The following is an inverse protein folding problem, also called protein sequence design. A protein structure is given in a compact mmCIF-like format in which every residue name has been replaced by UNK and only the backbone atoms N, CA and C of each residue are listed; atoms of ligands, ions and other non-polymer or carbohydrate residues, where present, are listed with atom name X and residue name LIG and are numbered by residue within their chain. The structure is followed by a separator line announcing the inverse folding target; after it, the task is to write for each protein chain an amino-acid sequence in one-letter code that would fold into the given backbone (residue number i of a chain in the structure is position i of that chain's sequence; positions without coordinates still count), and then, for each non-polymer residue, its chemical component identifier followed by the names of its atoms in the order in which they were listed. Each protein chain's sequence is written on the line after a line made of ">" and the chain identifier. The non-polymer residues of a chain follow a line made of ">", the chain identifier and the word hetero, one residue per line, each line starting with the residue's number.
data_IF_996396791198
#
_entry.id   IF_996396791198
#
_cell.length_a   1.000
_cell.length_b   1.000
_cell.length_c   1.000
_cell.angle_alpha   90.00
_cell.angle_beta   90.00
_cell.angle_gamma   90.00
#
_symmetry.space_group_name_H-M   'P 1'
#
loop_
_entity.id
_entity.type
_entity.pdbx_description
1 polymer ?
#
# COMPACT_ATOMS: atom_id res chain seq x y z
N UNK A 1 30.34 14.77 41.59
CA UNK A 1 29.42 14.92 39.94
C UNK A 1 30.04 15.26 39.23
N UNK A 2 30.98 14.40 38.40
CA UNK A 2 31.66 15.18 37.32
C UNK A 2 30.57 15.65 36.02
N UNK A 3 31.26 17.00 35.79
CA UNK A 3 30.66 17.32 34.24
C UNK A 3 31.74 16.26 33.39
N UNK A 4 30.65 15.86 32.85
CA UNK A 4 30.88 15.00 31.53
C UNK A 4 31.33 15.60 30.54
N UNK A 5 32.38 15.70 29.99
CA UNK A 5 32.55 16.61 28.73
C UNK A 5 32.35 16.17 27.76
N UNK A 6 31.55 16.98 27.42
CA UNK A 6 30.85 17.44 25.71
C UNK A 6 32.00 18.10 24.90
N UNK A 7 33.55 18.19 25.44
CA UNK A 7 34.58 18.97 25.20
C UNK A 7 35.22 18.30 23.67
N UNK A 8 34.63 17.90 23.00
CA UNK A 8 35.25 17.85 21.65
C UNK A 8 34.14 18.11 20.69
N UNK A 9 34.09 19.13 19.79
CA UNK A 9 33.74 19.39 18.60
C UNK A 9 33.96 18.51 17.56
N UNK A 10 34.99 17.40 18.01
CA UNK A 10 35.51 15.96 16.82
C UNK A 10 33.94 15.53 15.93
N UNK A 11 33.04 15.07 16.73
CA UNK A 11 31.38 14.28 16.61
C UNK A 11 30.82 15.20 15.24
N UNK A 12 31.11 16.95 15.22
CA UNK A 12 30.02 17.18 14.71
C UNK A 12 31.07 17.42 13.41
N UNK A 13 32.87 18.39 13.98
CA UNK A 13 33.15 18.13 12.60
C UNK A 13 33.70 17.13 11.49
N UNK A 14 33.36 15.39 12.59
CA UNK A 14 33.86 14.61 11.46
C UNK A 14 31.87 14.75 10.71
N UNK A 15 30.84 14.52 11.12
CA UNK A 15 29.71 15.23 10.35
C UNK A 15 29.65 15.99 9.08
N UNK A 16 30.40 16.75 9.43
CA UNK A 16 30.42 17.89 8.64
C UNK A 16 31.72 17.48 7.66
N UNK A 17 32.41 16.90 7.84
CA UNK A 17 33.59 16.37 6.92
C UNK A 17 33.43 15.15 6.17
N UNK A 18 32.33 14.22 6.27
CA UNK A 18 31.81 12.74 5.88
C UNK A 18 31.48 13.40 4.18
N UNK A 19 31.24 12.58 3.64
CA UNK A 19 31.21 13.06 2.02
C UNK A 19 29.76 12.36 2.41
N UNK A 20 28.89 13.10 1.38
CA UNK A 20 26.95 12.56 1.26
C UNK A 20 27.44 11.24 1.49
N UNK A 21 27.52 10.46 0.68
CA UNK A 21 27.68 9.19 0.52
C UNK A 21 27.95 8.20 1.80
N UNK A 22 28.78 9.31 2.51
CA UNK A 22 29.23 8.25 3.98
C UNK A 22 28.11 8.39 4.68
N UNK A 23 27.55 9.57 4.97
CA UNK A 23 25.88 9.89 5.10
C UNK A 23 24.91 9.07 5.31
N UNK A 24 25.03 8.20 3.75
CA UNK A 24 23.88 7.52 3.33
C UNK A 24 22.85 8.33 2.31
N UNK A 25 23.58 9.24 1.68
CA UNK A 25 22.86 10.55 0.99
C UNK A 25 23.75 9.88 -0.46
N UNK A 26 23.07 9.25 -1.26
CA UNK A 26 23.42 8.88 -2.43
C UNK A 26 22.91 10.31 -3.59
N UNK A 27 23.42 10.71 -3.96
CA UNK A 27 23.18 11.83 -5.46
C UNK A 27 22.95 11.10 -6.49
N UNK A 28 22.04 10.76 -6.64
CA UNK A 28 21.36 9.96 -7.56
C UNK A 28 21.37 11.10 -8.48
N UNK A 29 21.85 11.54 -9.43
CA UNK A 29 20.67 12.25 -10.29
C UNK A 29 20.78 11.79 -11.56
N UNK A 30 19.34 11.23 -11.91
CA UNK A 30 19.04 11.12 -12.92
C UNK A 30 18.39 11.82 -14.45
N UNK A 31 18.44 11.60 -15.44
CA UNK A 31 17.40 12.40 -16.14
C UNK A 31 16.10 11.52 -16.60
N UNK A 32 14.86 12.36 -15.69
CA UNK A 32 13.89 11.47 -15.81
C UNK A 32 12.86 12.75 -16.67
N UNK A 33 12.02 12.12 -17.93
CA UNK A 33 11.48 12.75 -18.44
C UNK A 33 10.10 13.13 -17.60
N UNK A 34 9.43 14.24 -17.57
CA UNK A 34 7.65 14.47 -17.52
C UNK A 34 6.89 13.15 -18.67
N UNK A 35 5.80 13.73 -17.92
CA UNK A 35 4.68 13.48 -18.89
C UNK A 35 4.38 14.11 -20.28
N UNK A 36 5.20 14.98 -20.57
CA UNK A 36 5.35 15.67 -21.90
C UNK A 36 6.49 15.02 -22.28
N UNK A 37 7.44 14.31 -22.27
CA UNK A 37 9.13 14.00 -22.76
C UNK A 37 9.94 14.91 -22.48
N UNK A 38 9.64 16.07 -21.55
CA UNK A 38 10.72 16.68 -21.85
C UNK A 38 11.69 16.64 -20.55
N UNK A 39 12.92 16.25 -20.88
CA UNK A 39 14.22 15.85 -19.86
C UNK A 39 14.09 17.01 -18.36
N UNK A 40 13.38 16.28 -16.86
CA UNK A 40 13.92 17.05 -15.95
C UNK A 40 14.99 16.08 -15.16
N UNK A 41 15.41 17.27 -14.42
CA UNK A 41 17.08 16.95 -13.42
C UNK A 41 16.34 16.30 -12.63
N UNK A 42 16.87 15.58 -11.77
CA UNK A 42 16.16 15.01 -10.27
C UNK A 42 17.73 14.90 -9.45
N UNK A 43 17.57 15.27 -7.99
CA UNK A 43 18.40 14.93 -6.84
C UNK A 43 17.81 14.02 -5.86
N UNK A 44 18.30 13.25 -5.44
CA UNK A 44 18.01 12.33 -4.20
C UNK A 44 18.97 13.20 -3.21
N UNK A 45 17.98 13.36 -2.22
CA UNK A 45 18.89 13.92 -0.89
C UNK A 45 18.77 12.75 0.36
N UNK A 46 17.49 11.72 0.05
CA UNK A 46 17.57 10.77 1.17
C UNK A 46 16.76 9.79 0.80
N UNK A 47 17.18 8.37 1.83
CA UNK A 47 17.01 7.11 1.25
C UNK A 47 15.57 7.31 2.05
N UNK A 48 14.36 6.23 1.64
CA UNK A 48 13.51 6.43 2.31
C UNK A 48 12.90 5.03 2.60
N UNK A 49 13.39 3.98 1.95
CA UNK A 49 12.92 2.63 1.83
C UNK A 49 13.11 1.68 0.77
N UNK A 50 13.46 0.35 1.54
CA UNK A 50 13.38 -0.41 -0.14
C UNK A 50 12.38 -1.73 0.37
N UNK A 51 11.65 -2.14 -0.98
CA UNK A 51 10.64 -2.92 -1.10
C UNK A 51 11.52 -4.06 -1.78
N UNK A 52 10.57 -5.05 -2.35
CA UNK A 52 11.65 -6.14 -3.00
C UNK A 52 11.48 -5.54 -3.90
N UNK A 53 10.97 -4.74 -4.89
CA UNK A 53 11.37 -4.39 -6.48
C UNK A 53 11.74 -3.02 -6.42
N UNK A 54 11.47 -2.04 -5.69
CA UNK A 54 12.26 -1.44 -5.95
C UNK A 54 12.84 -0.02 -4.43
N UNK A 55 13.70 0.74 -4.70
CA UNK A 55 14.48 1.89 -3.48
C UNK A 55 13.54 2.68 -3.68
N UNK A 56 13.01 3.61 -2.53
CA UNK A 56 12.50 5.02 -2.78
C UNK A 56 13.52 5.63 -1.97
N UNK A 57 13.59 6.77 -2.54
CA UNK A 57 14.24 8.37 -2.38
C UNK A 57 13.35 9.26 -2.65
N UNK A 58 13.91 10.28 -1.22
CA UNK A 58 13.31 12.01 -1.49
C UNK A 58 14.17 12.39 -2.41
N UNK A 59 13.48 13.36 -2.97
CA UNK A 59 14.07 14.98 -3.80
C UNK A 59 13.18 15.76 -4.05
N UNK A 60 13.68 16.25 -4.63
CA UNK A 60 12.53 17.45 -5.72
C UNK A 60 12.40 17.32 -6.47
N UNK A 61 11.46 17.80 -7.03
CA UNK A 61 10.22 17.25 -8.51
C UNK A 61 9.38 19.06 -8.72
N UNK A 62 10.03 19.58 -10.15
CA UNK A 62 9.14 20.78 -10.08
C UNK A 62 8.98 21.79 -8.88
N UNK A 63 10.84 21.51 -7.77
CA UNK A 63 10.42 22.50 -6.64
C UNK A 63 9.75 22.39 -5.63
N UNK A 64 8.89 21.21 -5.71
CA UNK A 64 8.22 19.82 -4.16
C UNK A 64 9.08 19.07 -3.95
N UNK A 65 8.55 18.64 -3.29
CA UNK A 65 9.07 17.66 -2.27
C UNK A 65 8.87 16.13 -2.82
N UNK A 66 9.24 15.29 -3.38
CA UNK A 66 9.10 14.43 -4.28
C UNK A 66 9.38 12.89 -3.94
N UNK A 67 8.84 11.50 -4.01
CA UNK A 67 9.11 10.46 -3.67
C UNK A 67 9.56 9.69 -4.62
N UNK A 68 10.90 9.05 -4.97
CA UNK A 68 11.28 8.56 -6.56
C UNK A 68 11.47 7.17 -6.20
N UNK A 69 10.52 6.50 -7.15
CA UNK A 69 10.90 4.62 -6.77
C UNK A 69 11.51 4.20 -7.80
N UNK A 70 12.97 3.76 -7.84
CA UNK A 70 13.60 2.88 -8.51
C UNK A 70 13.45 1.84 -8.57
N UNK A 71 12.87 1.36 -9.33
CA UNK A 71 13.10 -0.10 -9.78
C UNK A 71 13.87 -0.63 -10.62
N UNK A 72 14.24 -2.26 -9.96
CA UNK A 72 15.02 -3.08 -10.76
C UNK A 72 14.68 -3.52 -11.93
N UNK A 73 15.50 -4.10 -12.98
CA UNK A 73 15.08 -4.24 -14.08
C UNK A 73 14.15 -5.81 -14.25
N UNK A 74 14.11 -6.42 -13.37
CA UNK A 74 13.29 -7.83 -12.73
C UNK A 74 11.76 -7.46 -12.44
N UNK A 75 11.77 -6.23 -12.37
CA UNK A 75 10.16 -5.66 -11.98
C UNK A 75 10.40 -4.71 -12.93
N UNK A 76 10.10 -4.58 -14.34
CA UNK A 76 9.54 -3.77 -14.79
C UNK A 76 7.63 -3.97 -15.47
N UNK A 77 7.58 -5.09 -14.91
CA UNK A 77 6.02 -5.43 -14.93
C UNK A 77 5.61 -4.57 -13.90
N UNK A 78 5.41 -4.95 -12.60
CA UNK A 78 5.46 -3.82 -11.96
C UNK A 78 5.27 -3.03 -11.38
N UNK A 79 6.29 -2.34 -12.46
CA UNK A 79 6.30 -0.84 -12.64
C UNK A 79 5.60 -0.22 -13.35
N UNK A 80 5.32 -1.01 -14.55
CA UNK A 80 3.94 -0.80 -16.11
C UNK A 80 3.10 -0.57 -15.50
N UNK A 81 2.27 -1.43 -14.24
CA UNK A 81 1.16 -1.85 -13.51
C UNK A 81 0.92 -0.56 -12.74
N UNK A 82 2.22 -0.23 -11.74
CA UNK A 82 1.88 0.74 -10.79
C UNK A 82 1.99 1.95 -11.90
N UNK A 83 2.72 2.17 -12.98
CA UNK A 83 2.24 3.30 -13.58
C UNK A 83 0.52 4.08 -13.96
N UNK A 84 0.51 2.68 -14.66
CA UNK A 84 -1.11 2.69 -15.38
C UNK A 84 -1.96 2.90 -14.54
N UNK A 85 -1.95 2.09 -13.20
CA UNK A 85 -3.01 3.01 -12.07
C UNK A 85 -2.68 4.57 -11.94
N UNK A 86 -1.06 4.75 -11.16
CA UNK A 86 -1.23 5.86 -11.05
C UNK A 86 -1.38 7.29 -11.84
N UNK A 87 -1.43 6.75 -13.43
CA UNK A 87 -1.80 7.63 -14.53
C UNK A 87 -3.12 8.10 -14.61
N UNK A 88 -3.94 6.70 -14.30
CA UNK A 88 -5.58 6.33 -14.27
C UNK A 88 -5.92 7.09 -13.18
N UNK A 89 -5.18 7.44 -12.15
CA UNK A 89 -5.85 8.16 -10.62
C UNK A 89 -5.40 9.34 -10.67
N UNK A 90 -4.94 10.59 -11.95
CA UNK A 90 -3.89 11.17 -12.14
C UNK A 90 -3.37 11.27 -10.72
N UNK A 91 -2.43 10.70 -10.10
CA UNK A 91 -1.37 10.70 -8.83
C UNK A 91 0.13 10.61 -9.80
N UNK A 92 0.30 10.72 -10.82
CA UNK A 92 1.75 10.47 -11.03
C UNK A 92 1.86 11.31 -11.78
N UNK A 93 3.27 12.16 -11.71
CA UNK A 93 3.57 13.48 -12.54
C UNK A 93 4.59 13.14 -13.55
N UNK A 94 5.34 12.07 -13.48
CA UNK A 94 6.57 11.81 -14.39
C UNK A 94 6.84 10.85 -14.56
N UNK A 95 7.65 10.38 -16.18
CA UNK A 95 7.90 8.98 -16.52
C UNK A 95 9.18 8.99 -17.28
N UNK A 96 10.12 7.81 -16.20
CA UNK A 96 11.58 7.91 -17.38
C UNK A 96 11.55 6.04 -17.63
N UNK A 97 11.27 6.09 -18.60
CA UNK A 97 12.41 4.12 -19.23
C UNK A 97 13.15 4.97 -20.16
N UNK A 98 14.52 5.38 -19.10
CA UNK A 98 15.99 5.57 -19.98
C UNK A 98 16.46 4.32 -20.98
N UNK A 99 16.77 3.77 -22.07
CA UNK A 99 17.06 2.68 -21.96
C UNK A 99 18.79 2.40 -21.94
N UNK A 100 19.53 3.67 -21.44
CA UNK A 100 20.64 4.23 -20.88
C UNK A 100 21.38 3.71 -19.26
N UNK A 101 20.04 3.83 -18.46
CA UNK A 101 20.06 3.63 -17.22
C UNK A 101 18.67 2.60 -17.15
N UNK A 102 19.04 1.52 -16.35
CA UNK A 102 18.25 0.18 -15.59
C UNK A 102 17.39 0.11 -15.20
N UNK A 103 17.16 1.52 -14.67
CA UNK A 103 16.30 1.76 -13.47
C UNK A 103 15.11 2.62 -14.03
N UNK A 104 13.62 2.33 -14.14
CA UNK A 104 12.80 3.12 -14.23
C UNK A 104 12.40 3.83 -13.00
N UNK A 105 12.12 5.19 -12.89
CA UNK A 105 11.16 6.25 -11.92
C UNK A 105 9.80 6.37 -11.85
N UNK A 106 9.59 6.18 -10.94
CA UNK A 106 8.16 6.81 -10.57
C UNK A 106 8.11 8.12 -9.60
N UNK A 107 7.46 9.28 -9.55
CA UNK A 107 7.51 10.15 -8.71
C UNK A 107 5.93 10.59 -8.43
N UNK A 108 6.11 10.17 -6.84
CA UNK A 108 4.98 10.60 -5.64
C UNK A 108 4.84 11.43 -4.71
N UNK A 109 3.97 11.91 -4.36
CA UNK A 109 4.45 12.88 -3.29
C UNK A 109 5.11 12.52 -1.95
N UNK A 110 5.38 12.96 -1.17
CA UNK A 110 6.24 12.41 0.29
C UNK A 110 5.26 12.20 1.19
N UNK A 111 5.10 11.07 1.84
CA UNK A 111 4.40 10.54 2.53
C UNK A 111 4.75 10.10 3.94
N UNK A 112 4.28 10.37 5.69
CA UNK A 112 4.64 9.27 6.20
C UNK A 112 3.63 8.64 6.73
N UNK A 113 4.08 7.71 7.41
CA UNK A 113 3.56 6.50 7.52
C UNK A 113 2.66 6.49 9.23
N UNK A 114 1.79 6.30 9.30
CA UNK A 114 0.70 6.69 10.06
C UNK A 114 1.10 6.05 11.82
N UNK A 115 2.07 6.93 12.08
CA UNK A 115 2.20 6.60 13.34
C UNK A 115 1.60 6.84 14.74
N UNK A 116 -0.08 7.35 14.41
CA UNK A 116 -0.95 7.40 15.28
C UNK A 116 -2.55 7.11 14.25
N UNK A 117 -3.44 6.29 15.07
CA UNK A 117 -4.32 6.52 14.54
C UNK A 117 -5.17 7.28 13.49
N UNK A 118 -5.64 6.54 12.51
CA UNK A 118 -6.12 7.82 11.37
C UNK A 118 -7.03 8.37 11.88
N UNK A 119 -7.51 9.69 11.19
CA UNK A 119 -9.15 10.22 11.77
C UNK A 119 -9.89 9.62 10.96
N UNK A 120 -11.63 9.71 11.11
CA UNK A 120 -12.57 9.35 10.22
C UNK A 120 -12.38 9.82 9.33
N UNK A 121 -12.10 10.73 8.73
CA UNK A 121 -11.73 11.69 7.41
C UNK A 121 -10.42 10.78 6.96
N UNK A 122 -9.27 10.61 7.74
CA UNK A 122 -8.36 9.94 6.57
C UNK A 122 -8.84 9.20 5.96
N UNK A 123 -9.80 7.84 7.03
CA UNK A 123 -10.20 6.74 6.57
C UNK A 123 -11.24 6.82 5.18
N UNK A 124 -11.92 7.85 4.94
CA UNK A 124 -12.75 8.15 4.28
C UNK A 124 -12.15 8.52 2.80
N UNK A 125 -10.95 9.42 3.04
CA UNK A 125 -10.38 9.36 1.76
C UNK A 125 -9.35 8.36 1.04
N UNK A 126 -9.02 7.39 2.15
CA UNK A 126 -8.44 6.08 1.78
C UNK A 126 -9.51 5.47 0.98
N UNK A 127 -10.31 5.36 1.67
CA UNK A 127 -11.48 4.51 1.29
C UNK A 127 -12.07 5.09 -0.26
N UNK A 128 -11.61 6.38 -0.73
CA UNK A 128 -12.06 7.46 -1.75
C UNK A 128 -11.39 6.84 -2.35
N UNK A 129 -10.15 7.03 -2.49
CA UNK A 129 -8.59 6.21 -3.33
C UNK A 129 -8.75 4.89 -4.02
N UNK A 130 -9.13 4.39 -2.78
CA UNK A 130 -9.66 2.54 -3.56
C UNK A 130 -10.60 2.77 -4.55
N UNK A 131 -11.77 3.34 -4.15
CA UNK A 131 -13.05 3.19 -4.90
C UNK A 131 -12.45 3.90 -6.19
N UNK A 132 -12.02 4.92 -6.05
CA UNK A 132 -11.39 5.60 -7.33
C UNK A 132 -10.66 4.45 -8.54
N UNK A 133 -9.58 4.05 -7.62
CA UNK A 133 -9.09 2.57 -8.49
C UNK A 133 -9.75 1.80 -9.16
N UNK A 134 -11.08 1.43 -8.18
CA UNK A 134 -12.55 0.59 -8.77
C UNK A 134 -12.76 1.05 -9.85
N UNK A 135 -13.11 2.12 -9.70
CA UNK A 135 -13.69 3.37 -10.96
C UNK A 135 -12.76 2.57 -12.39
N UNK A 136 -11.58 2.79 -12.37
CA UNK A 136 -10.94 3.29 -13.30
C UNK A 136 -10.34 1.02 -13.36
N UNK A 137 -11.13 0.52 -12.76
CA UNK A 137 -11.16 -0.82 -13.13
C UNK A 137 -9.53 -1.99 -12.27
N UNK A 138 -9.32 -1.17 -11.23
CA UNK A 138 -8.37 -2.12 -10.68
C UNK A 138 -8.35 -2.40 -9.33
N UNK A 139 -7.73 -3.47 -9.19
CA UNK A 139 -7.95 -4.15 -7.34
C UNK A 139 -6.61 -3.69 -6.97
N UNK A 140 -6.58 -3.20 -5.79
CA UNK A 140 -4.78 -2.66 -5.27
C UNK A 140 -4.40 -4.41 -4.93
N UNK A 141 -4.80 -4.83 -4.28
CA UNK A 141 -5.11 -6.23 -3.75
C UNK A 141 -3.83 -6.25 -2.35
N UNK A 142 -3.08 -5.11 -2.00
CA UNK A 142 -2.16 -4.99 -0.70
C UNK A 142 -2.69 -3.55 0.14
N UNK A 143 -4.16 -3.31 -0.03
CA UNK A 143 -4.92 -2.46 0.74
C UNK A 143 -4.51 -2.22 2.05
N UNK A 144 -3.29 -2.40 2.59
CA UNK A 144 -2.64 -2.26 3.94
C UNK A 144 -2.12 -1.36 4.76
N UNK A 145 -2.14 -0.85 5.50
CA UNK A 145 -1.74 0.30 6.78
C UNK A 145 -0.21 0.74 6.56
N UNK A 146 0.42 -0.46 6.30
CA UNK A 146 1.91 -0.08 5.10
C UNK A 146 2.00 0.84 4.22
N UNK A 147 1.55 0.63 3.48
CA UNK A 147 1.04 1.35 2.16
C UNK A 147 0.42 2.78 2.45
N UNK A 148 -0.02 3.04 3.33
CA UNK A 148 -1.02 4.92 3.50
C UNK A 148 -0.18 5.36 4.15
N UNK A 149 -0.15 6.63 3.61
CA UNK A 149 1.10 7.65 3.83
C UNK A 149 -0.03 8.67 4.11
N UNK A 150 0.31 9.72 5.15
CA UNK A 150 0.12 10.89 5.75
C UNK A 150 0.89 11.78 4.94
N UNK A 151 0.23 12.64 4.17
CA UNK A 151 1.33 14.05 3.61
C UNK A 151 0.85 15.34 3.91
N UNK A 152 1.96 16.31 3.93
CA UNK A 152 1.67 17.54 4.70
C UNK A 152 0.54 18.30 4.01
N UNK A 153 -0.23 19.30 5.01
CA UNK A 153 -1.53 19.28 4.30
C UNK A 153 -3.07 18.91 5.02
N UNK A 154 -2.66 17.60 5.73
CA UNK A 154 -3.79 16.59 6.25
C UNK A 154 -4.61 15.38 5.20
N UNK A 155 -3.78 15.61 4.07
CA UNK A 155 -4.33 14.55 2.82
C UNK A 155 -3.60 13.14 2.95
N UNK A 156 -4.01 12.07 2.56
CA UNK A 156 -3.48 11.05 2.56
C UNK A 156 -2.66 10.67 0.93
N UNK A 157 -2.06 9.62 0.85
CA UNK A 157 -1.67 8.66 -0.34
C UNK A 157 -1.52 7.05 0.07
N UNK A 158 -2.20 6.91 -1.13
CA UNK A 158 -2.05 5.02 -1.35
C UNK A 158 -1.04 4.81 -2.00
N UNK A 159 -0.05 4.09 -1.47
CA UNK A 159 1.03 3.61 -2.47
C UNK A 159 1.56 2.64 -2.52
N UNK A 160 2.35 2.34 -3.21
CA UNK A 160 2.70 0.55 -3.74
C UNK A 160 2.05 -0.14 -4.72
N UNK A 161 1.64 0.49 -5.72
CA UNK A 161 0.59 0.00 -6.91
C UNK A 161 1.14 -1.52 -7.44
N UNK A 162 2.33 -1.68 -7.34
CA UNK A 162 2.64 -2.31 -8.42
C UNK A 162 2.39 -3.99 -8.11
N UNK A 163 1.46 -4.42 -6.93
CA UNK A 163 0.54 -5.47 -6.81
C UNK A 163 -0.82 -5.11 -7.24
N UNK A 164 -0.99 -4.16 -7.72
CA UNK A 164 -2.55 -3.96 -8.16
C UNK A 164 -2.63 -4.63 -9.64
N UNK A 165 -4.22 -5.10 -9.83
CA UNK A 165 -4.19 -6.16 -11.34
C UNK A 165 -5.77 -5.08 -11.68
N UNK A 166 -5.83 -5.02 -13.33
CA UNK A 166 -6.89 -4.96 -13.93
C UNK A 166 -7.32 -5.91 -14.36
N UNK A 167 -8.92 -5.55 -13.15
CA UNK A 167 -9.68 -6.59 -13.15
C UNK A 167 -10.84 -7.13 -14.47
N UNK A 168 -10.38 -6.72 -15.52
CA UNK A 168 -11.10 -6.67 -16.99
C UNK A 168 -10.31 -8.08 -17.33
N UNK A 169 -8.96 -8.07 -17.37
CA UNK A 169 -8.13 -9.05 -17.52
C UNK A 169 -8.59 -10.57 -17.05
N UNK A 170 -8.98 -10.73 -15.80
CA UNK A 170 -9.37 -11.49 -15.21
C UNK A 170 -8.78 -12.37 -14.69
N UNK A 171 -7.11 -12.39 -14.79
CA UNK A 171 -5.68 -12.95 -14.30
C UNK A 171 -6.24 -13.84 -13.17
N UNK A 172 -6.46 -15.35 -12.89
CA UNK A 172 -5.70 -15.32 -11.23
C UNK A 172 -4.69 -15.17 -11.00
N UNK A 173 -4.04 -14.74 -9.61
CA UNK A 173 -3.22 -14.11 -8.92
C UNK A 173 -3.02 -14.86 -7.69
N UNK A 174 -1.51 -15.33 -7.40
CA UNK A 174 -1.43 -15.43 -5.99
C UNK A 174 -1.52 -14.10 -5.09
N UNK A 175 -2.48 -14.54 -3.88
CA UNK A 175 -2.88 -13.71 -2.79
C UNK A 175 -1.51 -12.99 -2.22
N UNK A 176 -1.31 -11.92 -1.75
CA UNK A 176 -0.78 -10.94 -0.96
C UNK A 176 -1.13 -10.48 0.45
N UNK A 177 0.08 -10.25 1.22
CA UNK A 177 0.14 -10.23 2.17
C UNK A 177 -0.15 -11.73 3.36
N UNK A 178 -0.33 -11.05 4.45
CA UNK A 178 -0.35 -12.02 6.02
C UNK A 178 -1.82 -12.71 5.79
N UNK A 179 -2.20 -14.19 5.80
CA UNK A 179 -3.60 -14.94 5.89
C UNK A 179 -4.35 -14.09 6.62
N UNK A 180 -4.49 -13.33 7.84
CA UNK A 180 -5.15 -12.55 8.81
C UNK A 180 -5.37 -11.43 8.47
N UNK A 181 -4.45 -10.72 7.11
CA UNK A 181 -4.72 -9.72 6.44
C UNK A 181 -5.82 -9.61 4.71
N UNK A 182 -5.49 -10.74 4.53
CA UNK A 182 -6.49 -11.76 3.64
C UNK A 182 -8.00 -11.43 3.70
N UNK A 183 -8.32 -11.37 2.14
CA UNK A 183 -9.75 -11.81 2.52
C UNK A 183 -9.89 -13.30 2.61
N UNK A 184 -11.17 -13.54 3.25
CA UNK A 184 -11.73 -14.78 3.68
C UNK A 184 -11.57 -15.87 2.11
N UNK A 185 -12.27 -15.62 1.29
CA UNK A 185 -12.06 -16.44 -0.63
C UNK A 185 -10.05 -16.61 -0.83
N UNK A 186 -9.91 -15.28 -0.52
CA UNK A 186 -8.17 -16.06 -0.77
C UNK A 186 -7.07 -16.81 0.13
N UNK A 187 -7.96 -17.34 1.74
CA UNK A 187 -7.23 -18.32 2.41
C UNK A 187 -7.39 -19.85 1.99
N UNK A 188 -6.61 -20.37 1.83
CA UNK A 188 -7.38 -21.92 1.43
C UNK A 188 -8.23 -22.15 2.57
N UNK A 189 -9.48 -23.09 1.98
CA UNK A 189 -10.19 -24.13 3.38
C UNK A 189 -9.03 -24.57 4.09
N UNK A 190 -8.21 -25.24 3.49
CA UNK A 190 -7.10 -26.59 4.58
C UNK A 190 -6.20 -25.76 5.07
N UNK A 191 -6.29 -24.71 4.98
CA UNK A 191 -5.74 -23.61 6.11
C UNK A 191 -5.80 -23.66 7.33
N UNK A 192 -7.48 -23.07 6.93
CA UNK A 192 -8.85 -22.75 7.77
C UNK A 192 -8.64 -23.92 9.20
N UNK A 193 -8.64 -24.80 8.79
CA UNK A 193 -8.46 -26.31 9.61
C UNK A 193 -7.32 -26.93 10.15
N UNK A 194 -6.48 -26.24 9.71
CA UNK A 194 -5.08 -26.13 10.38
C UNK A 194 -4.79 -25.82 11.80
N UNK A 195 -4.88 -26.23 12.64
CA UNK A 195 -4.30 -25.73 14.05
C UNK A 195 -3.18 -25.40 14.05
N UNK A 196 -2.10 -25.70 13.26
CA UNK A 196 -0.41 -24.93 13.37
C UNK A 196 -0.46 -23.85 12.56
N UNK A 197 -1.46 -23.55 11.57
CA UNK A 197 -1.32 -22.63 10.61
C UNK A 197 -2.36 -21.26 11.58
N UNK A 198 -3.29 -21.88 12.07
CA UNK A 198 -4.70 -20.99 12.56
C UNK A 198 -2.97 -20.58 13.53
N UNK A 199 -2.46 -20.72 14.83
CA UNK A 199 -1.66 -20.37 15.50
C UNK A 199 -0.57 -19.36 14.82
N UNK A 200 0.56 -19.85 14.23
CA UNK A 200 1.25 -18.93 13.93
C UNK A 200 0.87 -18.14 12.63
N UNK A 201 -0.44 -17.89 12.06
CA UNK A 201 -0.33 -16.78 11.23
C UNK A 201 0.47 -16.94 9.71
N UNK A 202 0.76 -18.21 9.38
CA UNK A 202 1.27 -18.33 8.14
C UNK A 202 0.97 -19.97 7.43
N UNK A 203 0.71 -20.14 6.41
CA UNK A 203 0.30 -21.20 6.12
C UNK A 203 1.61 -22.04 5.80
N UNK A 204 1.43 -23.29 6.44
CA UNK A 204 2.44 -24.46 6.15
C UNK A 204 2.47 -24.89 4.76
N UNK A 205 3.98 -25.52 4.69
CA UNK A 205 4.23 -25.89 3.26
C UNK A 205 3.11 -26.71 2.79
N UNK A 206 2.21 -27.67 2.93
CA UNK A 206 0.86 -28.41 2.82
C UNK A 206 -0.16 -27.49 2.53
N UNK A 207 -0.06 -26.13 2.93
CA UNK A 207 -1.14 -25.57 2.25
C UNK A 207 -0.60 -24.40 0.95
N UNK A 208 -0.72 -24.84 -0.16
CA UNK A 208 -0.10 -24.17 -1.09
C UNK A 208 -1.41 -22.92 -1.27
N UNK A 209 -1.34 -21.76 -1.37
CA UNK A 209 -2.07 -20.52 -1.75
C UNK A 209 -2.41 -21.07 -3.15
N UNK A 210 -3.80 -21.29 -3.83
CA UNK A 210 -4.15 -21.13 -4.44
C UNK A 210 -4.58 -19.96 -5.59
N UNK A 211 -4.47 -19.01 -7.10
CA UNK A 211 -4.12 -18.43 -7.38
C UNK A 211 -5.67 -17.70 -7.42
N UNK A 212 -6.34 -16.80 -6.97
CA UNK A 212 -7.63 -16.57 -7.02
C UNK A 212 -8.09 -15.48 -7.82
N UNK A 213 -8.86 -15.31 -8.89
CA UNK A 213 -9.26 -13.56 -9.18
C UNK A 213 -9.70 -12.67 -8.29
N UNK A 214 -8.54 -11.67 -8.58
CA UNK A 214 -9.10 -10.35 -7.34
C UNK A 214 -10.40 -9.74 -7.65
N UNK A 215 -11.20 -8.92 -6.80
CA UNK A 215 -12.45 -8.55 -6.60
C UNK A 215 -12.36 -7.52 -5.73
N UNK A 216 -13.01 -6.33 -6.55
CA UNK A 216 -13.45 -5.18 -5.29
C UNK A 216 -13.65 -5.35 -4.16
N UNK A 217 -14.63 -6.37 -4.16
CA UNK A 217 -15.13 -6.57 -2.43
C UNK A 217 -13.92 -7.35 -1.40
N UNK A 218 -12.53 -7.58 -2.44
CA UNK A 218 -11.43 -8.54 -1.31
C UNK A 218 -10.73 -7.16 -1.17
N UNK A 219 -10.30 -6.54 -1.69
CA UNK A 219 -9.79 -4.77 -1.59
C UNK A 219 -10.92 -3.82 -0.26
N UNK A 220 -12.11 -4.35 -0.18
CA UNK A 220 -12.77 -3.81 0.53
C UNK A 220 -12.94 -4.31 2.04
N UNK A 221 -12.25 -6.00 2.02
CA UNK A 221 -12.47 -6.74 3.33
C UNK A 221 -10.74 -6.09 4.19
N UNK A 222 -10.15 -6.47 2.88
CA UNK A 222 -8.43 -6.74 3.39
C UNK A 222 -8.28 -4.84 3.62
N UNK A 223 -9.10 -3.71 3.16
CA UNK A 223 -8.54 -2.40 4.10
C UNK A 223 -9.08 -2.49 5.44
N UNK A 224 -10.18 -3.09 5.52
CA UNK A 224 -11.09 -3.01 7.35
C UNK A 224 -10.61 -4.13 7.93
N UNK A 225 -10.02 -5.15 7.40
CA UNK A 225 -9.14 -6.47 8.27
C UNK A 225 -7.62 -5.38 8.81
N UNK A 226 -7.38 -4.93 8.09
CA UNK A 226 -5.96 -3.88 7.98
C UNK A 226 -6.29 -3.25 8.86
N UNK A 227 -7.29 -2.35 8.68
CA UNK A 227 -7.54 -0.91 9.50
C UNK A 227 -7.55 -1.51 11.34
N UNK A 228 -8.65 -2.61 11.82
CA UNK A 228 -8.57 -3.22 12.88
C UNK A 228 -7.37 -3.85 13.27
N UNK A 229 -6.31 -4.52 12.62
CA UNK A 229 -5.00 -5.59 12.85
C UNK A 229 -3.54 -4.59 13.31
N UNK A 230 -4.24 -3.35 12.80
CA UNK A 230 -3.13 -2.51 12.66
C UNK A 230 -2.60 -1.11 13.54
N UNK A 231 -4.24 -0.48 13.19
CA UNK A 231 -4.65 0.59 13.93
C UNK A 231 -5.72 1.11 15.18
N UNK A 232 -6.37 -0.39 15.31
CA UNK A 232 -7.27 -0.52 16.12
C UNK A 232 -7.14 -1.46 17.74
N UNK A 233 -6.20 -2.62 16.91
CA UNK A 233 -6.12 -3.45 17.50
C UNK A 233 -4.47 -3.53 17.68
N UNK A 234 -3.70 -3.34 18.67
CA UNK A 234 -2.44 -3.24 18.70
C UNK A 234 -1.83 -4.69 18.84
N UNK A 235 -2.04 -5.53 17.37
CA UNK A 235 -1.67 -7.21 17.60
C UNK A 235 -0.39 -7.41 17.84
N UNK A 236 0.20 -7.98 18.77
CA UNK A 236 1.66 -8.71 19.25
C UNK A 236 2.23 -9.44 18.29
N UNK A 237 2.99 -9.41 18.18
CA UNK A 237 3.50 -10.20 16.50
C UNK A 237 3.14 -11.57 17.17
N UNK A 238 2.89 -12.10 18.07
CA UNK A 238 1.78 -13.44 18.56
C UNK A 238 0.32 -13.44 17.98
N UNK A 239 -0.13 -12.35 17.64
CA UNK A 239 -1.75 -12.17 17.01
C UNK A 239 -1.91 -11.73 15.80
N UNK A 240 -1.03 -12.18 14.99
CA UNK A 240 -0.99 -12.68 13.68
C UNK A 240 -1.87 -14.01 13.19
N UNK A 241 -2.31 -15.02 14.21
CA UNK A 241 -3.47 -15.78 14.24
C UNK A 241 -4.96 -15.68 12.81
N UNK A 242 -4.96 -16.10 12.05
CA UNK A 242 -6.19 -15.75 11.11
C UNK A 242 -7.00 -16.06 11.97
N UNK A 243 -6.97 -16.58 12.74
CA UNK A 243 -8.32 -17.29 13.75
C UNK A 243 -8.53 -16.11 14.52
N UNK A 244 -7.92 -14.91 14.84
CA UNK A 244 -8.20 -14.00 15.06
C UNK A 244 -9.82 -13.41 14.61
N UNK A 245 -10.15 -13.70 13.65
CA UNK A 245 -11.77 -13.34 13.35
C UNK A 245 -12.50 -13.80 13.84
N UNK A 246 -12.11 -15.49 14.17
CA UNK A 246 -13.25 -16.47 14.74
C UNK A 246 -13.45 -16.35 16.31
N UNK A 247 -12.05 -16.21 16.71
CA UNK A 247 -11.79 -16.32 18.24
C UNK A 247 -11.84 -15.12 19.14
N UNK A 248 -11.56 -14.10 18.50
CA UNK A 248 -10.79 -12.63 19.39
C UNK A 248 -12.44 -11.73 19.49
N UNK A 249 -13.08 -11.25 20.87
CA UNK A 249 -13.94 -10.37 20.64
C UNK A 249 -13.97 -9.55 19.97
N UNK A 250 -13.20 -8.58 20.12
CA UNK A 250 -12.75 -7.36 19.45
C UNK A 250 -12.56 -7.60 17.55
N UNK A 251 -12.42 -8.83 17.14
CA UNK A 251 -12.41 -9.06 15.88
C UNK A 251 -14.16 -9.26 15.23
N UNK A 252 -14.90 -10.08 16.20
CA UNK A 252 -15.97 -10.70 16.06
C UNK A 252 -17.15 -9.37 16.31
N UNK A 253 -16.52 -8.52 17.03
CA UNK A 253 -17.83 -7.35 17.05
C UNK A 253 -16.98 -5.99 15.52
N UNK A 254 -15.61 -6.41 14.76
CA UNK A 254 -15.96 -5.67 13.37
C UNK A 254 -16.84 -6.71 12.39
N UNK A 255 -17.20 -7.87 12.89
CA UNK A 255 -17.99 -9.29 11.41
C UNK A 255 -19.05 -8.46 11.06
N UNK A 256 -19.77 -7.29 11.52
CA UNK A 256 -20.72 -6.54 10.55
C UNK A 256 -20.06 -5.33 9.29
N UNK A 257 -18.68 -5.32 10.05
CA UNK A 257 -18.12 -4.39 8.39
C UNK A 257 -17.16 -5.04 7.80
N UNK A 258 -16.96 -6.55 8.10
CA UNK A 258 -16.58 -7.48 6.63
C UNK A 258 -17.87 -7.73 5.75
N UNK A 259 -19.10 -7.90 6.88
CA UNK A 259 -20.16 -8.46 6.03
C UNK A 259 -20.57 -7.27 5.28
N UNK A 260 -20.46 -6.42 5.46
CA UNK A 260 -20.50 -4.97 3.92
C UNK A 260 -19.76 -4.94 3.34
N UNK A 261 -18.76 -5.06 3.24
CA UNK A 261 -17.32 -5.09 2.16
C UNK A 261 -17.87 -6.62 1.42
N UNK A 262 -18.58 -7.67 2.05
CA UNK A 262 -18.88 -8.88 1.32
C UNK A 262 -20.12 -8.55 0.34
N UNK A 263 -21.10 -7.68 0.70
CA UNK A 263 -22.09 -7.18 0.10
C UNK A 263 -21.85 -7.06 -1.37
N UNK A 264 -21.03 -6.71 -1.73
CA UNK A 264 -20.35 -6.25 -2.98
C UNK A 264 -20.43 -7.43 -3.93
N UNK A 265 -20.86 -7.45 -5.10
CA UNK A 265 -21.18 -8.77 -6.03
C UNK A 265 -19.46 -9.05 -6.65
N UNK A 266 -19.15 -9.92 -6.83
CA UNK A 266 -18.33 -10.11 -8.19
C UNK A 266 -18.74 -9.43 -9.43
N UNK A 267 -17.38 -8.49 -9.57
CA UNK A 267 -17.09 -7.91 -10.89
C UNK A 267 -17.38 -8.84 -12.10
N UNK A 268 -18.56 -8.93 -12.91
CA UNK A 268 -18.38 -9.65 -14.55
C UNK A 268 -17.62 -8.58 -15.36
N UNK A 269 -15.99 -9.13 -16.04
CA UNK A 269 -15.54 -8.00 -17.01
C UNK A 269 -16.55 -8.16 -18.08
N UNK A 270 -17.17 -9.41 -18.75
CA UNK A 270 -17.88 -9.32 -19.69
C UNK A 270 -19.15 -8.70 -19.38
N UNK A 271 -19.72 -8.25 -18.39
CA UNK A 271 -20.66 -7.81 -18.36
C UNK A 271 -21.22 -5.78 -18.11
N UNK A 272 -20.13 -5.61 -17.27
CA UNK A 272 -19.92 -4.10 -17.21
C UNK A 272 -18.81 -3.59 -17.25
N UNK A 273 -18.99 -2.64 -17.93
CA UNK A 273 -17.47 -1.37 -17.35
C UNK A 273 -17.28 -1.26 -15.31
N UNK A 274 -16.52 -1.48 -15.50
CA UNK A 274 -16.12 -0.98 -13.84
C UNK A 274 -16.49 0.28 -13.40
N UNK A 275 -16.81 1.33 -13.56
CA UNK A 275 -16.99 2.67 -13.55
C UNK A 275 -18.23 2.54 -13.47
N UNK A 276 -19.05 2.22 -14.65
CA UNK A 276 -20.72 1.77 -13.94
C UNK A 276 -21.11 0.89 -13.05
N UNK A 277 -20.59 -0.20 -12.89
CA UNK A 277 -20.57 -1.34 -11.90
C UNK A 277 -20.29 -0.23 -10.71
N UNK A 278 -19.84 0.41 -10.66
CA UNK A 278 -18.89 1.41 -8.89
C UNK A 278 -20.30 1.91 -8.83
N UNK A 279 -20.61 2.50 -9.81
CA UNK A 279 -22.23 3.76 -9.67
C UNK A 279 -23.10 2.97 -9.47
N UNK A 280 -23.52 1.58 -9.62
CA UNK A 280 -24.11 0.72 -9.57
C UNK A 280 -24.47 0.16 -8.17
N UNK A 281 -23.50 0.18 -7.59
CA UNK A 281 -23.44 -0.18 -6.03
C UNK A 281 -22.85 0.94 -5.72
N UNK A 282 -22.86 2.49 -5.32
CA UNK A 282 -22.66 2.62 -4.59
C UNK A 282 -22.79 2.98 -3.48
N UNK A 283 -24.03 2.86 -3.38
CA UNK A 283 -25.11 2.45 -1.87
C UNK A 283 -23.97 0.98 -0.86
N UNK A 284 -23.80 0.25 -1.73
CA UNK A 284 -23.03 -0.87 -0.62
C UNK A 284 -21.72 -0.31 -0.07
N UNK A 285 -20.83 0.63 -1.00
CA UNK A 285 -20.06 1.55 -0.83
C UNK A 285 -19.89 2.21 0.29
N UNK A 286 -21.15 2.77 0.49
CA UNK A 286 -21.46 3.96 1.46
C UNK A 286 -21.87 3.11 2.59
N UNK A 287 -22.96 2.20 2.85
CA UNK A 287 -22.83 1.56 3.76
C UNK A 287 -21.95 0.63 4.41
N UNK A 288 -20.90 0.24 3.44
CA UNK A 288 -19.61 -0.22 4.28
C UNK A 288 -19.12 0.80 4.90
N UNK A 289 -18.27 2.24 3.82
CA UNK A 289 -17.88 3.20 4.52
C UNK A 289 -19.03 3.52 6.32
N UNK A 290 -20.23 3.97 6.01
CA UNK A 290 -20.44 4.33 7.75
C UNK A 290 -20.28 3.10 8.64
N UNK A 291 -20.73 2.13 8.02
CA UNK A 291 -20.73 0.94 9.25
C UNK A 291 -19.29 0.71 9.76
N UNK A 292 -17.94 0.57 8.90
CA UNK A 292 -16.42 0.80 8.88
C UNK A 292 -16.68 2.30 10.37
N UNK A 293 -16.76 3.26 10.25
CA UNK A 293 -16.84 4.43 10.45
C UNK A 293 -17.57 4.25 11.67
N UNK A 294 -18.39 3.34 12.07
CA UNK A 294 -19.15 3.41 13.40
C UNK A 294 -18.78 2.96 14.03
N UNK A 295 -18.10 1.72 13.81
CA UNK A 295 -17.31 0.50 14.62
C UNK A 295 -15.69 1.16 15.05
N UNK A 296 -15.21 1.87 14.07
CA UNK A 296 -13.53 2.67 13.89
C UNK A 296 -14.24 3.35 15.42
N UNK A 297 -15.26 4.15 15.49
CA UNK A 297 -15.42 5.33 16.76
C UNK A 297 -15.81 4.69 18.01
N UNK A 298 -16.26 3.37 18.29
CA UNK A 298 -16.61 2.40 19.47
C UNK A 298 -15.35 2.25 20.05
#
# INVERSE_FOLDING_TARGET
>A
MESGELASGRPLVQLLTMQPTELGFVEVQAIIHDSNGQPVTYFSFSFLGQGNHCKAYKGYFDGEEAAFKIFNEEAAEDMENECDVLHQLQAAQARSRDQTTPSCCIVTSVGKKFETRPKACELQLLLGVLKAAHKAGFVHRDPLPRNYLRVPGGTVLFNDWGSAENIRKGNPVMPVGWPAEQAEEMIPQTAVDCSACIVCGRLCSNHRQQPVVPQFRHDLEMFAKSIFLKLVYIASKAEQSFGIWSDHPDALAWQPVLAAARELPDFQAHQHDPEIFVEGYEAIYKKFEETLLQHYKS
#
